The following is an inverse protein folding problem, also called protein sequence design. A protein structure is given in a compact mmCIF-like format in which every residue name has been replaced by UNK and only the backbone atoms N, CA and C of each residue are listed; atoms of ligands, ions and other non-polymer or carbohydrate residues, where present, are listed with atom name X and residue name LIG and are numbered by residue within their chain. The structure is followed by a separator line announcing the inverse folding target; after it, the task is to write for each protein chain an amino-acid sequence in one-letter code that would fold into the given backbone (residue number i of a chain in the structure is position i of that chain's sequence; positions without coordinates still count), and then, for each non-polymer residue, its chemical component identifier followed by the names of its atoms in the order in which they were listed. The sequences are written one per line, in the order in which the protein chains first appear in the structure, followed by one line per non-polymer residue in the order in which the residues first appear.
data_IF_752154757547
#
_entry.id   IF_752154757547
#
_cell.length_a   1.000
_cell.length_b   1.000
_cell.length_c   1.000
_cell.angle_alpha   90.00
_cell.angle_beta   90.00
_cell.angle_gamma   90.00
#
_symmetry.space_group_name_H-M   'P 1'
#
loop_
_entity.id
_entity.type
_entity.pdbx_description
1 polymer ?
#
# COMPACT_ATOMS: atom_id res chain seq x y z
N UNK A 1 2.99 -54.86 21.30
CA UNK A 1 2.45 -53.44 20.41
C UNK A 1 3.98 -52.47 20.11
N UNK A 2 5.12 -52.66 20.54
CA UNK A 2 6.27 -52.49 20.73
C UNK A 2 7.17 -53.18 19.91
N UNK A 3 6.79 -54.29 19.21
CA UNK A 3 7.40 -54.92 17.71
C UNK A 3 7.02 -53.89 16.54
N UNK A 4 5.94 -53.47 16.04
CA UNK A 4 5.13 -52.74 15.36
C UNK A 4 5.91 -51.37 14.63
N UNK A 5 6.38 -50.92 16.18
CA UNK A 5 6.45 -49.38 16.07
C UNK A 5 8.22 -49.34 15.62
N UNK A 6 8.99 -50.63 16.21
CA UNK A 6 10.10 -50.50 15.65
C UNK A 6 10.12 -50.88 14.19
N UNK A 7 9.41 -51.40 13.82
CA UNK A 7 9.64 -51.84 12.17
C UNK A 7 9.01 -50.53 11.10
N UNK A 8 8.27 -49.57 11.67
CA UNK A 8 7.63 -48.50 11.09
C UNK A 8 9.04 -47.20 11.45
N UNK A 9 9.75 -47.14 12.34
CA UNK A 9 10.87 -46.59 12.44
C UNK A 9 12.29 -46.96 11.74
N UNK A 10 12.43 -48.56 11.44
CA UNK A 10 13.91 -48.11 10.46
C UNK A 10 13.33 -48.48 8.82
N UNK A 11 11.88 -48.70 8.73
CA UNK A 11 11.31 -48.46 7.51
C UNK A 11 11.58 -47.06 7.08
N UNK A 12 11.55 -46.20 7.71
CA UNK A 12 11.43 -44.59 7.63
C UNK A 12 12.53 -44.07 7.21
N UNK A 13 13.87 -44.90 8.25
CA UNK A 13 14.96 -44.09 8.16
C UNK A 13 15.95 -45.08 6.91
N UNK A 14 15.46 -45.88 6.71
CA UNK A 14 15.90 -46.42 5.01
C UNK A 14 15.67 -45.90 4.26
N UNK A 15 14.25 -45.11 3.71
CA UNK A 15 13.69 -44.82 3.06
C UNK A 15 14.63 -42.87 2.80
N UNK A 16 15.41 -42.21 4.47
CA UNK A 16 15.64 -41.08 4.08
C UNK A 16 17.09 -41.38 3.59
N UNK A 17 17.85 -42.67 3.83
CA UNK A 17 19.36 -42.91 3.43
C UNK A 17 19.40 -42.89 1.87
N UNK A 18 18.34 -43.87 1.51
CA UNK A 18 18.30 -44.18 0.09
C UNK A 18 18.31 -42.35 -0.71
N UNK A 19 17.44 -41.61 -0.47
CA UNK A 19 17.32 -40.22 -1.15
C UNK A 19 18.37 -39.29 -1.22
N UNK A 20 18.95 -39.61 0.35
CA UNK A 20 20.63 -38.71 0.54
C UNK A 20 21.50 -39.68 -0.83
N UNK A 21 21.28 -41.41 -0.93
CA UNK A 21 22.29 -41.59 -1.76
C UNK A 21 22.06 -41.16 -3.18
N UNK A 22 21.04 -41.17 -3.45
CA UNK A 22 20.76 -40.57 -4.89
C UNK A 22 20.89 -39.06 -5.40
N UNK A 23 20.38 -38.52 -4.32
CA UNK A 23 21.30 -36.77 -4.23
C UNK A 23 22.48 -36.90 -4.14
N UNK A 24 23.38 -37.27 -3.96
CA UNK A 24 25.00 -37.42 -3.74
C UNK A 24 25.14 -37.95 -5.24
N UNK A 25 24.88 -39.17 -5.76
CA UNK A 25 25.14 -39.49 -7.23
C UNK A 25 24.57 -38.36 -8.28
N UNK A 26 23.24 -37.89 -8.03
CA UNK A 26 23.37 -36.76 -9.43
C UNK A 26 23.92 -35.63 -9.23
N UNK A 27 24.55 -35.17 -7.86
CA UNK A 27 25.40 -34.21 -7.75
C UNK A 27 26.50 -34.67 -8.68
N UNK A 28 27.26 -35.64 -8.13
CA UNK A 28 28.43 -36.21 -9.08
C UNK A 28 28.31 -36.52 -10.40
N UNK A 29 27.30 -36.61 -10.96
CA UNK A 29 26.89 -36.90 -12.29
C UNK A 29 26.66 -35.54 -13.04
N UNK A 30 26.67 -34.72 -12.59
CA UNK A 30 26.72 -33.28 -12.96
C UNK A 30 28.03 -32.82 -12.78
N UNK A 31 28.54 -32.96 -12.25
CA UNK A 31 30.06 -33.00 -11.61
C UNK A 31 30.90 -33.36 -12.91
N UNK A 32 30.82 -34.58 -13.54
CA UNK A 32 31.24 -35.39 -14.38
C UNK A 32 31.29 -34.82 -15.85
N UNK A 33 29.81 -34.75 -15.87
CA UNK A 33 29.11 -33.56 -17.19
C UNK A 33 29.71 -32.51 -17.89
N UNK A 34 30.41 -31.88 -16.61
CA UNK A 34 31.38 -30.50 -16.86
C UNK A 34 32.09 -30.57 -17.14
N UNK A 35 32.87 -31.86 -16.71
CA UNK A 35 34.43 -31.60 -16.91
C UNK A 35 35.23 -32.38 -17.88
N UNK A 36 34.34 -32.85 -19.30
CA UNK A 36 34.28 -33.76 -20.12
C UNK A 36 34.22 -33.04 -21.42
N UNK A 37 33.89 -31.55 -21.50
CA UNK A 37 33.05 -30.90 -22.44
C UNK A 37 33.98 -29.72 -22.63
N UNK A 38 35.61 -29.62 -22.54
CA UNK A 38 36.59 -28.33 -22.95
C UNK A 38 37.43 -28.92 -23.79
N UNK A 39 36.96 -29.63 -25.02
CA UNK A 39 38.20 -28.93 -26.29
C UNK A 39 37.41 -29.21 -27.45
N UNK A 40 37.40 -28.08 -28.32
CA UNK A 40 37.34 -27.68 -30.07
C UNK A 40 35.72 -27.44 -29.94
N UNK A 41 35.37 -26.16 -29.57
CA UNK A 41 34.37 -25.88 -30.73
C UNK A 41 34.81 -24.21 -30.66
N UNK A 42 35.97 -23.33 -31.56
CA UNK A 42 35.51 -22.07 -31.33
C UNK A 42 34.52 -21.66 -32.80
N UNK A 43 33.34 -21.28 -32.21
CA UNK A 43 32.49 -20.84 -33.52
C UNK A 43 31.44 -19.75 -32.35
N UNK A 44 31.40 -18.37 -32.58
CA UNK A 44 31.30 -17.23 -31.63
C UNK A 44 29.83 -17.68 -31.64
N UNK A 45 28.88 -17.85 -30.28
CA UNK A 45 27.73 -17.68 -29.83
C UNK A 45 28.54 -16.24 -29.13
N UNK A 46 28.03 -14.97 -29.16
CA UNK A 46 28.56 -13.87 -28.41
C UNK A 46 26.32 -14.17 -27.71
N UNK A 47 26.71 -14.62 -26.60
CA UNK A 47 25.41 -14.84 -25.78
C UNK A 47 25.26 -12.90 -25.73
N UNK A 48 24.69 -12.00 -26.44
CA UNK A 48 24.27 -11.01 -26.10
C UNK A 48 23.42 -11.12 -24.53
N UNK A 49 24.37 -11.36 -23.63
CA UNK A 49 23.71 -11.09 -22.21
C UNK A 49 23.19 -9.30 -22.13
N UNK A 50 22.18 -9.08 -23.46
CA UNK A 50 21.82 -7.43 -22.70
C UNK A 50 21.31 -7.70 -21.38
N UNK A 51 22.66 -7.13 -20.55
CA UNK A 51 22.65 -6.17 -19.26
C UNK A 51 21.15 -5.44 -19.36
N UNK A 52 20.14 -5.33 -19.63
CA UNK A 52 19.15 -4.19 -19.53
C UNK A 52 19.63 -3.42 -18.41
N UNK A 53 20.64 -2.67 -18.75
CA UNK A 53 20.70 -1.04 -17.93
C UNK A 53 19.73 -0.48 -17.89
N UNK A 54 19.19 -0.53 -16.98
CA UNK A 54 17.82 0.24 -16.18
C UNK A 54 18.14 1.30 -16.38
N UNK A 55 17.99 2.18 -17.39
CA UNK A 55 18.38 3.88 -17.10
C UNK A 55 17.39 4.23 -15.67
N UNK A 56 18.24 4.79 -14.73
CA UNK A 56 17.73 5.32 -13.79
C UNK A 56 16.67 6.09 -13.72
N UNK A 57 15.43 5.83 -13.61
CA UNK A 57 14.30 6.63 -13.32
C UNK A 57 14.65 7.80 -12.54
N UNK A 58 14.20 8.99 -13.19
CA UNK A 58 15.16 10.25 -12.76
C UNK A 58 13.54 10.74 -12.02
N UNK A 59 13.53 10.51 -10.58
CA UNK A 59 12.44 11.36 -9.89
C UNK A 59 12.31 12.13 -9.97
N UNK A 60 11.05 13.59 -10.14
CA UNK A 60 10.67 14.41 -9.68
C UNK A 60 11.02 15.25 -8.46
N UNK A 61 12.09 16.47 -9.02
CA UNK A 61 11.91 17.19 -7.57
C UNK A 61 10.99 18.00 -6.33
N UNK A 62 9.61 17.66 -7.44
CA UNK A 62 8.51 18.27 -7.03
C UNK A 62 8.17 17.97 -5.38
N UNK A 63 7.50 19.04 -4.74
CA UNK A 63 7.25 18.43 -3.59
C UNK A 63 6.32 17.43 -3.59
N UNK A 64 5.38 16.52 -2.36
CA UNK A 64 4.12 15.69 -2.44
C UNK A 64 2.41 16.83 -2.77
N UNK A 65 3.17 17.98 -2.32
CA UNK A 65 1.57 18.81 -2.42
C UNK A 65 1.78 19.20 -4.02
N UNK A 66 2.75 19.13 -4.54
CA UNK A 66 2.65 19.80 -6.02
C UNK A 66 2.62 18.24 -6.40
N UNK A 67 2.58 17.23 -6.17
CA UNK A 67 2.09 16.22 -6.99
C UNK A 67 0.73 15.73 -6.72
N UNK A 68 -0.12 15.84 -5.59
CA UNK A 68 -1.20 15.51 -5.44
C UNK A 68 -1.73 17.00 -5.99
N UNK A 69 -1.55 18.19 -6.36
CA UNK A 69 -2.23 19.46 -7.20
C UNK A 69 -2.29 19.34 -8.43
N UNK A 70 -1.61 17.59 -9.34
CA UNK A 70 -2.00 18.12 -10.81
C UNK A 70 -3.75 17.65 -11.01
N UNK A 71 -4.23 18.23 -12.25
CA UNK A 71 -5.47 18.51 -12.90
C UNK A 71 -6.39 17.55 -12.47
N UNK A 72 -5.81 16.14 -12.60
CA UNK A 72 -6.46 14.98 -12.67
C UNK A 72 -6.72 14.28 -11.39
N UNK A 73 -5.64 14.65 -10.44
CA UNK A 73 -6.01 14.47 -8.77
C UNK A 73 -6.45 15.06 -8.44
N UNK A 74 -6.46 16.43 -8.55
CA UNK A 74 -7.49 17.74 -8.01
C UNK A 74 -8.84 17.18 -8.25
N UNK A 75 -8.89 17.05 -9.84
CA UNK A 75 -10.32 17.00 -10.31
C UNK A 75 -11.26 15.39 -9.39
N UNK A 76 -10.20 14.27 -8.97
CA UNK A 76 -10.66 13.34 -8.69
C UNK A 76 -11.04 13.58 -7.00
N UNK A 77 -10.23 14.55 -6.72
CA UNK A 77 -10.67 15.13 -4.94
C UNK A 77 -11.74 15.45 -4.83
N UNK A 78 -11.88 16.67 -5.56
CA UNK A 78 -13.08 17.68 -5.83
C UNK A 78 -14.20 17.09 -6.08
N UNK A 79 -14.19 16.03 -6.54
CA UNK A 79 -15.41 15.26 -6.63
C UNK A 79 -15.74 14.48 -5.87
N UNK A 80 -14.88 14.52 -4.50
CA UNK A 80 -14.88 13.74 -3.77
C UNK A 80 -15.73 14.67 -2.43
N UNK A 81 -15.10 16.25 -2.10
CA UNK A 81 -15.30 16.68 -1.14
C UNK A 81 -16.96 16.68 -1.04
N UNK A 82 -18.04 16.86 -1.71
CA UNK A 82 -19.16 17.13 -1.51
C UNK A 82 -20.28 15.92 -0.74
N UNK A 83 -19.22 15.07 -1.35
CA UNK A 83 -19.64 13.43 -0.60
C UNK A 83 -19.55 13.54 0.79
N UNK A 84 -18.02 13.24 0.86
CA UNK A 84 -17.27 13.37 1.92
C UNK A 84 -18.06 14.22 3.08
N UNK A 85 -18.32 15.29 2.66
CA UNK A 85 -19.02 16.21 4.04
C UNK A 85 -20.55 16.08 4.21
N UNK A 86 -21.31 15.57 2.89
CA UNK A 86 -22.33 15.63 3.69
C UNK A 86 -22.76 13.85 3.83
N UNK A 87 -21.56 12.87 3.86
CA UNK A 87 -21.24 11.74 5.20
C UNK A 87 -20.93 12.08 6.39
N UNK A 88 -20.16 13.12 6.58
CA UNK A 88 -19.68 13.74 8.19
C UNK A 88 -21.13 13.83 9.44
N UNK A 89 -21.00 13.24 10.03
CA UNK A 89 -22.05 13.56 11.37
C UNK A 89 -21.57 14.52 11.75
N UNK A 90 -22.53 15.68 12.92
CA UNK A 90 -22.46 16.97 12.95
C UNK A 90 -21.26 16.99 14.08
N UNK A 91 -21.11 15.63 14.95
CA UNK A 91 -19.83 15.52 15.69
C UNK A 91 -18.22 15.55 15.41
N UNK A 92 -18.31 15.20 13.94
CA UNK A 92 -17.15 15.53 13.27
C UNK A 92 -16.79 13.82 12.48
N UNK A 93 -17.73 12.70 12.83
CA UNK A 93 -17.69 11.77 12.75
C UNK A 93 -17.71 11.04 11.38
N UNK A 94 -17.24 10.15 10.30
CA UNK A 94 -17.17 10.20 9.25
C UNK A 94 -18.63 8.57 8.79
N UNK A 95 -19.87 8.97 8.46
CA UNK A 95 -20.34 8.07 7.73
C UNK A 95 -21.06 7.16 8.72
N UNK A 96 -21.71 6.03 7.99
CA UNK A 96 -23.11 5.11 8.62
C UNK A 96 -22.11 3.82 9.58
N UNK A 97 -20.78 3.67 9.30
CA UNK A 97 -19.89 3.23 10.33
C UNK A 97 -19.65 3.44 11.67
N UNK A 98 -20.11 4.78 11.56
CA UNK A 98 -19.65 5.08 13.50
C UNK A 98 -20.73 5.99 14.11
N UNK A 99 -22.01 5.37 13.44
CA UNK A 99 -23.29 5.43 14.61
C UNK A 99 -22.62 4.28 15.57
N UNK A 100 -22.59 5.15 17.02
CA UNK A 100 -22.80 5.20 17.97
C UNK A 100 -24.34 4.86 18.41
N UNK A 101 -25.36 3.71 17.99
CA UNK A 101 -26.30 3.56 18.08
C UNK A 101 -26.48 2.53 19.49
N UNK A 102 -26.71 3.25 20.83
CA UNK A 102 -26.60 2.00 22.01
C UNK A 102 -25.74 2.26 22.43
N UNK A 103 -24.44 2.75 22.35
CA UNK A 103 -23.09 2.31 23.22
C UNK A 103 -22.04 1.38 22.50
N UNK A 104 -22.86 0.48 21.29
CA UNK A 104 -21.48 -0.33 20.29
C UNK A 104 -21.28 0.44 19.46
N UNK A 105 -19.97 0.85 19.48
CA UNK A 105 -18.94 1.36 18.67
C UNK A 105 -19.38 0.33 17.05
N UNK A 106 -18.88 0.66 16.06
CA UNK A 106 -18.85 -0.16 14.90
C UNK A 106 -17.65 -0.71 14.93
N UNK A 107 -17.28 -1.79 13.92
CA UNK A 107 -16.57 -2.50 14.40
C UNK A 107 -15.11 -1.47 13.70
N UNK A 108 -15.20 -0.61 12.62
CA UNK A 108 -14.27 -0.34 12.00
C UNK A 108 -14.28 1.24 12.10
N UNK A 109 -14.62 2.02 12.81
CA UNK A 109 -14.87 3.36 13.05
C UNK A 109 -13.68 4.01 12.85
N UNK A 110 -12.25 3.95 13.19
CA UNK A 110 -11.45 4.52 13.26
C UNK A 110 -10.97 4.80 11.67
N UNK A 111 -11.03 3.22 11.17
CA UNK A 111 -10.97 3.59 9.28
C UNK A 111 -11.25 4.40 8.66
N UNK A 112 -12.41 4.53 9.05
CA UNK A 112 -13.43 5.86 8.31
C UNK A 112 -13.12 7.33 8.28
N UNK A 113 -12.15 7.26 9.49
CA UNK A 113 -11.97 8.94 9.52
C UNK A 113 -10.31 9.41 8.72
N UNK A 114 -9.93 8.21 7.94
CA UNK A 114 -8.56 8.49 7.01
C UNK A 114 -9.27 9.43 5.82
N UNK A 115 -11.01 9.29 5.47
CA UNK A 115 -11.64 10.09 4.48
C UNK A 115 -10.84 11.90 5.08
N UNK A 116 -10.60 11.86 6.01
CA UNK A 116 -10.08 13.95 6.07
C UNK A 116 -9.01 14.06 5.71
N UNK A 117 -8.14 12.92 5.30
CA UNK A 117 -6.98 13.23 4.17
C UNK A 117 -7.45 14.06 3.04
N UNK A 118 -8.51 13.59 2.29
CA UNK A 118 -8.94 13.85 1.32
C UNK A 118 -9.71 15.39 1.18
N UNK A 119 -10.38 15.44 2.63
CA UNK A 119 -10.69 16.63 3.05
C UNK A 119 -10.34 17.52 2.66
N UNK A 120 -9.20 17.53 3.24
CA UNK A 120 -8.40 18.98 3.77
C UNK A 120 -7.43 18.86 2.61
N UNK A 121 -6.70 17.90 2.05
CA UNK A 121 -6.15 18.01 0.81
C UNK A 121 -6.68 18.32 -0.53
N UNK A 122 -7.79 18.24 -0.58
CA UNK A 122 -8.87 18.27 -1.58
C UNK A 122 -8.99 19.63 -1.43
N UNK A 123 -9.41 20.15 -0.25
CA UNK A 123 -10.00 21.63 0.26
C UNK A 123 -8.52 22.56 -0.13
N UNK A 124 -7.17 22.00 -0.08
CA UNK A 124 -6.10 22.85 0.08
C UNK A 124 -5.78 23.32 -1.16
N UNK A 125 -5.98 22.58 -2.57
CA UNK A 125 -5.92 22.62 -3.73
C UNK A 125 -7.13 22.96 -4.60
N UNK A 126 -8.01 23.17 -4.06
CA UNK A 126 -9.41 23.69 -4.70
C UNK A 126 -9.83 24.80 -3.81
N UNK A 127 -8.81 25.76 -3.07
CA UNK A 127 -9.22 26.61 -2.15
C UNK A 127 -10.44 26.61 -1.38
N UNK A 128 -11.18 24.97 -1.01
CA UNK A 128 -12.54 24.99 -0.13
C UNK A 128 -12.26 24.91 1.67
N UNK A 129 -12.34 25.83 2.41
CA UNK A 129 -11.89 26.04 3.46
C UNK A 129 -13.24 25.08 4.76
N UNK A 130 -14.09 24.99 3.91
CA UNK A 130 -15.38 24.32 4.60
C UNK A 130 -15.21 22.73 4.35
N UNK A 131 -14.26 22.20 3.31
CA UNK A 131 -13.39 20.38 3.47
C UNK A 131 -12.51 20.46 3.96
N UNK A 132 -11.41 21.72 4.05
CA UNK A 132 -10.57 21.64 5.36
C UNK A 132 -10.95 21.56 6.71
N UNK A 133 -11.62 22.35 7.29
CA UNK A 133 -12.70 22.23 8.50
C UNK A 133 -13.11 21.10 8.71
N UNK A 134 -14.08 20.68 7.57
CA UNK A 134 -14.43 19.16 8.09
C UNK A 134 -13.53 17.95 7.88
N UNK A 135 -12.27 18.19 7.20
CA UNK A 135 -11.49 17.32 7.43
C UNK A 135 -10.72 17.01 8.61
N UNK A 136 -10.43 18.66 9.65
CA UNK A 136 -9.64 18.50 10.77
C UNK A 136 -10.67 18.03 11.68
N UNK A 137 -12.12 18.40 11.06
CA UNK A 137 -12.97 17.69 12.71
C UNK A 137 -13.00 16.60 12.49
N UNK A 138 -12.87 15.13 11.48
CA UNK A 138 -13.04 13.99 11.01
C UNK A 138 -11.91 13.38 11.89
N UNK A 139 -10.44 14.27 12.16
CA UNK A 139 -9.45 14.01 12.95
C UNK A 139 -9.39 14.01 14.11
N UNK A 140 -9.98 15.36 14.99
CA UNK A 140 -10.70 15.42 15.85
C UNK A 140 -11.41 14.41 16.39
N UNK A 141 -12.28 13.87 15.48
CA UNK A 141 -12.96 12.56 16.16
C UNK A 141 -12.39 11.44 16.35
N UNK A 142 -11.70 11.00 15.47
CA UNK A 142 -10.71 9.81 15.63
C UNK A 142 -9.70 9.69 16.79
N UNK A 143 -9.10 10.85 16.67
CA UNK A 143 -8.19 11.44 17.93
C UNK A 143 -8.93 11.31 19.26
N UNK A 144 -9.93 11.89 19.75
CA UNK A 144 -10.81 11.86 20.61
C UNK A 144 -11.63 10.35 21.18
N UNK A 145 -10.97 9.37 20.38
CA UNK A 145 -11.31 7.87 20.67
C UNK A 145 -9.81 7.44 20.94
N UNK A 146 -9.05 7.95 20.86
CA UNK A 146 -7.36 7.32 21.31
C UNK A 146 -7.11 6.68 22.93
N UNK A 147 -6.89 6.04 22.87
CA UNK A 147 -6.33 5.58 24.58
C UNK A 147 -4.89 5.45 24.78
N UNK A 148 -4.86 5.81 25.89
CA UNK A 148 -3.78 5.88 26.82
C UNK A 148 -2.02 5.13 25.87
N UNK A 149 -2.77 4.10 25.57
CA UNK A 149 -1.47 3.35 24.99
C UNK A 149 -1.08 3.77 23.32
N UNK A 150 -1.80 4.58 23.10
CA UNK A 150 -1.61 4.90 21.55
C UNK A 150 -2.72 4.51 20.56
N UNK A 151 -3.34 3.27 21.42
CA UNK A 151 -3.93 2.80 20.15
C UNK A 151 -5.67 3.06 20.41
N UNK A 152 -6.59 2.56 19.42
CA UNK A 152 -7.53 2.75 19.21
C UNK A 152 -9.03 1.26 19.76
N UNK A 153 -9.44 2.11 20.77
CA UNK A 153 -10.56 1.14 21.49
C UNK A 153 -11.65 0.51 20.38
N UNK A 154 -11.87 -0.71 20.68
CA UNK A 154 -12.75 -1.57 20.13
C UNK A 154 -13.51 -1.63 18.08
N UNK A 155 -11.76 -1.82 17.64
CA UNK A 155 -11.84 -2.04 16.39
C UNK A 155 -11.84 -3.34 15.52
N UNK A 156 -12.11 -3.60 14.64
CA UNK A 156 -12.32 -4.97 13.91
C UNK A 156 -11.36 -5.37 13.63
N UNK A 157 -9.85 -4.73 13.49
CA UNK A 157 -8.39 -5.30 13.40
C UNK A 157 -7.68 -3.61 13.90
N UNK A 158 -7.44 -3.80 15.26
CA UNK A 158 -6.60 -2.75 15.38
C UNK A 158 -5.43 -2.04 15.33
N UNK A 159 -4.73 -3.09 14.78
CA UNK A 159 -3.37 -2.67 13.88
C UNK A 159 -3.76 -2.36 12.45
N UNK A 160 -4.59 -2.83 11.56
CA UNK A 160 -5.08 -2.41 10.38
C UNK A 160 -5.50 -0.75 10.64
N UNK A 161 -6.87 -1.20 11.09
CA UNK A 161 -7.63 0.15 11.58
C UNK A 161 -6.42 1.57 11.72
N UNK A 162 -5.49 1.41 12.84
CA UNK A 162 -4.56 2.02 13.34
C UNK A 162 -3.76 2.40 12.01
N UNK A 163 -3.47 1.51 11.33
CA UNK A 163 -2.26 1.87 10.27
C UNK A 163 -2.78 2.69 9.36
N UNK A 164 -4.31 2.85 8.99
CA UNK A 164 -5.06 3.36 7.67
C UNK A 164 -5.43 4.60 8.34
N UNK A 165 -5.50 4.71 9.67
CA UNK A 165 -5.73 6.34 9.73
C UNK A 165 -4.69 7.05 10.11
N UNK A 166 -3.71 6.61 10.99
CA UNK A 166 -2.00 7.11 10.59
C UNK A 166 -1.64 7.58 10.15
N UNK A 167 -1.73 6.87 8.94
CA UNK A 167 -0.85 6.97 7.32
C UNK A 167 -2.01 8.28 6.57
N UNK A 168 -3.00 8.38 6.82
CA UNK A 168 -3.67 8.74 6.28
C UNK A 168 -3.46 10.28 7.15
N UNK A 169 -3.22 10.48 8.48
CA UNK A 169 -2.97 11.94 8.89
C UNK A 169 -1.87 12.03 8.78
N UNK A 170 -0.83 11.58 9.13
CA UNK A 170 0.84 11.88 8.82
C UNK A 170 1.14 12.39 7.37
N UNK A 171 0.79 11.56 6.32
CA UNK A 171 0.70 12.37 5.01
C UNK A 171 -0.29 13.26 4.80
N UNK A 172 -0.84 13.96 5.32
CA UNK A 172 -1.77 15.08 5.39
C UNK A 172 -1.03 16.29 6.01
N UNK A 173 -0.29 15.47 7.41
CA UNK A 173 0.83 17.05 7.82
C UNK A 173 1.92 17.16 7.02
N UNK A 174 2.60 16.27 6.76
CA UNK A 174 3.38 16.58 5.71
C UNK A 174 3.43 17.13 4.27
N UNK A 175 1.96 16.98 3.98
CA UNK A 175 1.38 17.78 2.30
C UNK A 175 1.19 19.42 3.22
N UNK A 176 0.58 19.30 4.27
CA UNK A 176 0.63 20.89 4.64
C UNK A 176 2.25 21.18 5.25
N UNK A 177 3.33 20.94 5.90
CA UNK A 177 4.47 20.87 5.71
C UNK A 177 4.78 21.58 4.57
N UNK A 178 4.35 21.09 3.48
CA UNK A 178 4.90 20.95 1.95
C UNK A 178 4.38 22.01 1.36
N UNK A 179 3.10 22.92 1.37
CA UNK A 179 2.19 23.66 0.39
C UNK A 179 2.39 25.15 0.97
N UNK A 180 1.59 25.92 0.57
CA UNK A 180 2.24 27.24 0.46
C UNK A 180 0.75 27.74 2.04
N UNK A 181 0.57 26.60 2.90
CA UNK A 181 -0.64 27.17 3.81
C UNK A 181 0.40 26.40 4.89
N UNK A 182 1.42 26.01 4.69
CA UNK A 182 2.35 25.76 6.16
C UNK A 182 1.92 26.81 7.32
N UNK A 183 2.38 27.51 7.35
CA UNK A 183 1.94 28.73 8.01
C UNK A 183 0.91 28.68 8.97
N UNK A 184 -0.51 28.66 8.16
CA UNK A 184 -1.62 28.92 8.20
C UNK A 184 -2.43 27.78 9.31
N UNK A 185 -1.68 26.54 8.85
CA UNK A 185 -1.88 24.93 9.69
C UNK A 185 -1.29 24.63 10.50
N UNK A 186 0.14 25.35 11.10
CA UNK A 186 1.21 25.14 11.74
C UNK A 186 0.40 24.19 13.56
N UNK A 187 -0.36 25.21 13.71
CA UNK A 187 -1.20 24.90 15.15
C UNK A 187 -1.92 23.51 14.94
N UNK A 188 -2.64 22.87 13.64
CA UNK A 188 -3.10 21.72 13.26
C UNK A 188 -2.13 20.60 13.23
N UNK A 189 -0.75 21.17 12.90
CA UNK A 189 0.31 20.42 12.43
C UNK A 189 0.96 19.95 13.62
N UNK A 190 0.91 20.97 14.65
CA UNK A 190 1.91 20.70 15.82
C UNK A 190 0.51 20.02 17.20
N UNK A 191 -0.31 20.18 16.84
CA UNK A 191 -1.92 19.02 17.89
C UNK A 191 -1.51 17.73 17.34
N UNK A 192 -1.99 17.00 15.72
CA UNK A 192 -1.75 16.14 15.41
C UNK A 192 -0.64 15.13 15.64
N UNK A 193 0.67 16.20 15.56
CA UNK A 193 2.18 15.17 15.53
C UNK A 193 2.08 14.43 16.77
N UNK A 194 1.97 14.42 18.01
CA UNK A 194 2.12 13.87 19.22
C UNK A 194 1.13 12.62 19.28
N UNK A 195 -0.19 12.73 18.52
CA UNK A 195 -0.88 11.67 18.67
C UNK A 195 -0.90 10.89 17.67
N UNK A 196 -0.58 11.25 16.16
CA UNK A 196 0.14 10.03 14.92
C UNK A 196 1.46 8.84 15.59
N UNK A 197 2.53 10.62 16.52
CA UNK A 197 3.59 9.65 16.88
C UNK A 197 3.18 8.19 18.52
N UNK A 198 2.23 8.99 19.34
CA UNK A 198 1.87 7.71 20.45
C UNK A 198 0.93 6.67 19.40
N UNK A 199 0.50 6.82 18.49
CA UNK A 199 -0.39 5.60 17.52
C UNK A 199 0.69 4.76 16.85
N UNK A 200 1.53 5.03 16.62
CA UNK A 200 2.76 4.50 15.42
C UNK A 200 3.40 3.70 16.90
N UNK A 201 3.93 4.68 17.73
CA UNK A 201 4.65 3.46 18.53
C UNK A 201 3.97 2.66 19.26
N UNK A 202 2.71 2.66 19.53
CA UNK A 202 1.97 1.26 19.47
C UNK A 202 2.33 0.42 18.90
N UNK A 203 2.34 0.90 17.59
CA UNK A 203 1.98 -0.34 16.47
C UNK A 203 3.53 -1.26 16.33
N UNK A 204 4.55 -0.46 16.61
CA UNK A 204 5.94 -1.49 16.68
C UNK A 204 5.99 -2.23 18.28
N UNK A 205 5.16 -2.16 19.32
CA UNK A 205 5.37 -2.83 20.62
C UNK A 205 5.68 -4.13 20.26
N UNK A 206 6.58 -4.84 20.62
CA UNK A 206 6.74 -6.72 19.85
C UNK A 206 5.72 -7.39 19.88
N UNK A 207 4.31 -7.37 20.96
CA UNK A 207 3.68 -8.15 20.64
C UNK A 207 2.62 -8.06 19.93
N UNK A 208 1.98 -6.25 19.84
CA UNK A 208 1.62 -5.36 18.32
C UNK A 208 1.72 -6.25 17.42
N UNK A 209 3.13 -5.71 16.97
CA UNK A 209 3.80 -5.91 15.81
C UNK A 209 3.94 -7.15 15.19
N UNK A 210 3.94 -8.20 15.89
CA UNK A 210 4.12 -9.41 15.98
C UNK A 210 2.29 -10.09 15.23
N UNK A 211 1.65 -10.16 15.84
CA UNK A 211 0.31 -10.23 15.84
C UNK A 211 -0.56 -9.41 14.44
N UNK A 212 -0.22 -8.28 14.64
CA UNK A 212 -0.27 -6.92 12.91
C UNK A 212 0.35 -8.19 12.00
N UNK A 213 1.45 -8.30 11.84
CA UNK A 213 2.51 -8.42 10.69
C UNK A 213 1.54 -10.10 10.31
N UNK A 214 1.21 -10.92 11.13
CA UNK A 214 0.64 -12.15 10.56
C UNK A 214 -1.12 -12.74 10.42
N UNK A 215 -1.74 -10.96 10.66
CA UNK A 215 -2.68 -10.65 10.40
C UNK A 215 -2.99 -10.56 9.20
N UNK A 216 -1.92 -9.55 8.49
CA UNK A 216 -1.89 -9.02 6.89
C UNK A 216 -0.91 -9.72 6.42
N UNK A 217 -0.49 -11.45 6.13
CA UNK A 217 -0.60 -12.33 5.63
C UNK A 217 -0.62 -12.21 4.24
N UNK A 218 -1.82 -12.47 4.29
CA UNK A 218 -2.80 -12.21 3.06
C UNK A 218 -3.00 -11.43 1.79
N UNK A 219 -2.40 -10.16 2.43
CA UNK A 219 -2.75 -8.44 1.96
C UNK A 219 -1.17 -8.17 1.38
N UNK A 220 -0.76 -7.77 0.54
CA UNK A 220 0.45 -7.57 -0.06
C UNK A 220 0.33 -6.15 0.26
N UNK A 221 -0.94 -5.36 -0.26
CA UNK A 221 -1.36 -3.78 0.37
C UNK A 221 -1.07 -3.29 1.49
N UNK A 222 -1.20 -4.56 2.19
CA UNK A 222 -1.11 -3.55 3.94
C UNK A 222 0.05 -3.83 4.35
N UNK A 223 1.33 -4.33 3.79
CA UNK A 223 2.57 -4.19 4.27
C UNK A 223 3.06 -2.81 3.38
N UNK A 224 3.13 -1.93 2.04
CA UNK A 224 3.12 -0.84 1.84
C UNK A 224 2.31 -0.01 3.01
N UNK A 225 0.92 -0.08 3.05
CA UNK A 225 0.08 0.78 4.11
C UNK A 225 1.01 1.13 5.46
N UNK A 226 1.06 -0.08 5.78
CA UNK A 226 2.28 -0.75 7.22
C UNK A 226 3.49 0.83 7.06
N UNK A 227 3.77 0.46 5.89
CA UNK A 227 5.26 0.98 5.60
C UNK A 227 5.37 2.44 5.57
N UNK A 228 4.03 3.26 4.94
CA UNK A 228 3.71 4.46 4.67
C UNK A 228 3.18 5.18 6.21
N UNK A 229 2.56 4.09 6.72
CA UNK A 229 2.11 4.77 7.94
C UNK A 229 3.29 4.73 9.31
N UNK A 230 4.16 4.06 9.22
CA UNK A 230 5.23 4.28 10.50
C UNK A 230 6.19 5.28 9.76
N UNK A 231 6.62 5.26 8.02
CA UNK A 231 7.78 5.60 7.43
C UNK A 231 7.26 7.54 7.55
N UNK A 232 6.21 7.42 7.03
CA UNK A 232 5.64 9.08 7.08
C UNK A 232 5.69 9.72 8.61
N UNK A 233 5.37 8.97 9.49
CA UNK A 233 5.31 9.68 11.04
C UNK A 233 6.45 9.41 11.24
N UNK A 234 7.76 8.41 10.91
CA UNK A 234 8.72 8.63 11.49
C UNK A 234 9.39 9.83 10.78
N UNK A 235 9.47 10.18 8.82
CA UNK A 235 9.82 11.15 8.90
C UNK A 235 9.54 12.82 9.45
N UNK A 236 7.94 12.76 9.42
CA UNK A 236 7.53 14.47 10.65
C UNK A 236 7.73 14.21 12.02
N UNK A 237 8.11 13.31 12.62
CA UNK A 237 8.52 13.43 14.02
C UNK A 237 10.12 12.94 14.42
N UNK A 238 11.09 12.73 13.33
CA UNK A 238 12.38 12.06 13.37
C UNK A 238 12.33 11.45 14.21
N UNK A 239 11.66 10.25 14.17
CA UNK A 239 11.81 8.59 14.84
C UNK A 239 12.68 7.95 13.84
N UNK A 240 13.66 7.66 13.84
CA UNK A 240 14.10 6.57 13.47
C UNK A 240 13.64 5.49 13.39
N UNK A 241 13.31 5.00 14.99
CA UNK A 241 12.64 3.34 14.93
C UNK A 241 12.12 3.21 14.24
N UNK A 242 10.59 4.18 14.04
CA UNK A 242 9.90 3.89 13.08
C UNK A 242 10.03 4.04 11.55
N UNK A 243 11.35 4.54 10.91
CA UNK A 243 11.44 4.44 9.99
C UNK A 243 12.11 2.94 9.77
N UNK A 244 13.04 2.55 10.38
CA UNK A 244 13.33 1.21 10.21
C UNK A 244 12.50 0.12 10.24
N UNK A 245 11.40 0.37 10.76
CA UNK A 245 10.00 -0.53 10.73
C UNK A 245 9.66 -0.44 9.86
N UNK A 246 9.18 0.75 9.18
CA UNK A 246 8.58 0.97 7.97
C UNK A 246 9.65 0.24 6.76
N UNK A 247 10.62 0.73 6.74
CA UNK A 247 11.81 -0.18 5.72
C UNK A 247 11.32 -1.64 5.82
N UNK A 248 11.30 -2.42 6.77
CA UNK A 248 11.00 -3.90 7.14
C UNK A 248 10.18 -4.27 6.21
N UNK A 249 8.63 -3.53 6.65
CA UNK A 249 7.43 -3.70 5.93
C UNK A 249 7.40 -3.70 4.41
N UNK A 250 8.44 -2.25 4.05
CA UNK A 250 8.64 -2.20 2.91
C UNK A 250 9.29 -3.62 2.30
N UNK A 251 10.12 -4.30 2.51
CA UNK A 251 11.21 -5.43 2.16
C UNK A 251 10.01 -6.70 2.10
N UNK A 252 9.17 -6.94 3.22
CA UNK A 252 8.22 -7.88 3.34
C UNK A 252 7.47 -7.30 2.11
N UNK A 253 6.70 -6.19 1.93
CA UNK A 253 5.73 -6.24 0.40
C UNK A 253 6.29 -6.30 -0.96
N UNK A 254 7.77 -6.11 -1.06
CA UNK A 254 8.93 -6.24 -2.16
C UNK A 254 8.73 -7.51 -2.45
N UNK A 255 9.01 -8.89 -1.41
CA UNK A 255 9.42 -10.55 -1.71
C UNK A 255 8.63 -11.21 -1.83
N UNK A 256 6.99 -10.30 -1.84
CA UNK A 256 5.76 -11.03 -2.28
C UNK A 256 5.36 -10.81 -3.55
N UNK A 257 6.09 -9.63 -4.42
CA UNK A 257 5.76 -9.10 -5.76
C UNK A 257 6.12 -10.85 -7.12
N UNK A 258 5.12 -10.88 -7.60
CA UNK A 258 4.90 -11.52 -8.72
C UNK A 258 5.82 -11.20 -9.49
N UNK A 259 6.47 -12.43 -10.60
CA UNK A 259 7.28 -12.25 -11.75
C UNK A 259 6.38 -11.24 -12.56
N UNK A 260 5.09 -10.79 -12.96
CA UNK A 260 4.27 -10.54 -13.54
C UNK A 260 3.78 -9.27 -13.64
N UNK A 261 4.16 -8.67 -12.40
CA UNK A 261 4.04 -7.76 -11.66
C UNK A 261 2.72 -7.46 -10.54
N UNK A 262 2.20 -8.15 -10.31
CA UNK A 262 1.39 -9.16 -9.05
C UNK A 262 1.28 -8.80 -7.70
N UNK A 263 1.00 -7.75 -7.05
CA UNK A 263 1.38 -7.74 -5.52
C UNK A 263 0.34 -8.83 -5.06
N UNK A 264 0.13 -10.32 -4.43
CA UNK A 264 -0.89 -11.34 -4.19
C UNK A 264 -1.85 -10.21 -3.51
N UNK A 265 -3.29 -11.14 -3.68
CA UNK A 265 -4.13 -10.39 -2.68
C UNK A 265 -4.55 -11.51 -2.31
N UNK A 266 -4.93 -12.20 -0.98
CA UNK A 266 -5.92 -13.06 -1.20
C UNK A 266 -5.15 -14.57 -1.91
N UNK A 267 -4.14 -14.69 -2.04
CA UNK A 267 -3.37 -15.72 -2.94
C UNK A 267 -3.63 -15.41 -4.64
N UNK A 268 -4.09 -14.50 -4.99
CA UNK A 268 -4.80 -13.95 -6.39
C UNK A 268 -3.95 -13.17 -6.21
N UNK A 269 -4.97 -12.35 -7.86
CA UNK A 269 -4.93 -10.78 -7.97
C UNK A 269 -6.18 -9.94 -7.68
N UNK A 270 -5.90 -9.15 -7.30
CA UNK A 270 -7.18 -7.89 -7.17
C UNK A 270 -6.37 -6.37 -7.80
N UNK A 271 -7.43 -6.15 -8.88
CA UNK A 271 -7.32 -4.75 -9.48
C UNK A 271 -7.42 -3.62 -8.45
N UNK A 272 -8.14 -3.40 -7.76
CA UNK A 272 -8.25 -2.11 -6.84
C UNK A 272 -7.21 -2.30 -5.66
N UNK A 273 -7.00 -3.53 -5.17
CA UNK A 273 -5.99 -3.71 -4.35
C UNK A 273 -4.46 -3.40 -4.20
N UNK A 274 -4.49 -3.80 -5.53
CA UNK A 274 -3.10 -3.76 -6.65
C UNK A 274 -2.67 -1.81 -6.16
N UNK A 275 -3.45 -1.52 -6.85
CA UNK A 275 -3.41 0.12 -7.03
C UNK A 275 -3.40 0.92 -5.65
N UNK A 276 -4.35 0.30 -4.75
CA UNK A 276 -4.29 0.98 -3.03
C UNK A 276 -2.95 0.39 -2.29
N UNK A 277 -2.53 -0.87 -2.34
CA UNK A 277 -0.93 -0.83 -2.54
C UNK A 277 0.73 0.14 -3.27
N UNK A 278 0.16 0.21 -4.54
CA UNK A 278 1.05 0.91 -5.14
C UNK A 278 0.79 2.30 -5.02
N UNK A 279 0.14 3.10 -4.48
CA UNK A 279 -0.08 4.28 -3.75
C UNK A 279 0.66 4.75 -2.64
N UNK A 280 0.45 3.80 -1.11
CA UNK A 280 1.43 4.07 -0.03
C UNK A 280 2.67 3.72 -0.65
N UNK A 281 2.92 2.97 -1.12
CA UNK A 281 4.41 3.00 -1.99
C UNK A 281 5.38 4.06 -2.64
N UNK A 282 4.17 4.65 -3.80
CA UNK A 282 4.67 6.00 -3.62
C UNK A 282 4.84 7.33 -3.28
N UNK A 283 3.88 7.42 -1.82
CA UNK A 283 4.21 7.83 -0.94
C UNK A 283 5.30 8.17 -0.18
N UNK A 284 5.73 6.63 -0.10
CA UNK A 284 7.07 6.24 0.65
C UNK A 284 8.25 6.71 -0.29
N UNK A 285 8.41 6.39 -1.51
CA UNK A 285 9.37 6.82 -2.56
C UNK A 285 9.47 8.49 -2.28
N UNK A 286 8.24 9.06 -2.66
CA UNK A 286 8.35 10.55 -2.51
C UNK A 286 8.86 11.29 -0.99
N UNK A 287 8.65 10.53 0.04
CA UNK A 287 9.59 11.02 1.31
C UNK A 287 10.37 10.46 1.76
N UNK A 288 11.22 9.55 0.92
CA UNK A 288 12.45 8.77 0.86
C UNK A 288 13.08 8.28 -0.15
N UNK A 289 13.59 9.46 -1.12
CA UNK A 289 14.18 9.24 -2.45
C UNK A 289 15.49 9.03 -2.27
N UNK A 290 16.08 8.68 -1.18
CA UNK A 290 17.62 8.68 -1.24
C UNK A 290 18.04 7.24 -0.15
N UNK A 291 16.87 6.61 -0.33
CA UNK A 291 16.54 5.30 0.60
C UNK A 291 17.40 4.11 -0.31
N UNK A 292 17.87 3.14 -0.19
CA UNK A 292 18.77 1.91 -0.57
C UNK A 292 17.88 1.31 -1.59
N UNK A 293 16.61 1.42 -0.83
CA UNK A 293 15.24 0.57 -1.15
C UNK A 293 14.66 1.51 -2.63
N UNK A 294 14.59 2.45 -2.72
CA UNK A 294 14.07 3.48 -3.82
C UNK A 294 14.13 2.51 -5.56
N UNK A 295 15.42 1.94 -5.61
CA UNK A 295 15.21 1.38 -7.04
C UNK A 295 13.91 -0.25 -7.39
N UNK A 296 14.38 -0.55 -6.45
CA UNK A 296 13.52 -1.86 -5.74
C UNK A 296 12.04 -1.22 -5.96
N UNK A 297 11.46 -0.22 -4.61
CA UNK A 297 10.00 0.07 -5.12
C UNK A 297 9.92 0.82 -6.49
N UNK A 298 10.75 1.38 -6.71
CA UNK A 298 10.28 2.05 -7.92
C UNK A 298 9.58 1.19 -9.47
N UNK A 299 10.76 -0.07 -9.00
CA UNK A 299 10.64 -1.20 -10.30
C UNK A 299 9.48 -2.13 -9.87
N UNK A 300 9.13 -2.07 -8.28
CA UNK A 300 7.93 -2.85 -8.03
C UNK A 300 6.88 -2.34 -8.68
N UNK A 301 6.77 -0.89 -8.18
CA UNK A 301 5.44 0.49 -8.89
C UNK A 301 5.43 0.30 -10.18
N UNK A 302 6.42 0.41 -11.18
CA UNK A 302 6.56 0.21 -12.71
C UNK A 302 5.82 -1.00 -13.27
N UNK A 303 6.23 -2.15 -12.59
CA UNK A 303 5.49 -4.03 -12.64
C UNK A 303 4.45 -3.82 -12.47
N UNK A 304 3.48 -3.13 -11.13
CA UNK A 304 2.23 -3.35 -10.84
C UNK A 304 1.35 -2.73 -11.88
N UNK A 305 2.21 -1.05 -11.81
CA UNK A 305 1.01 -0.39 -13.45
C UNK A 305 0.99 -0.89 -14.07
N UNK A 306 1.99 -1.57 -14.89
CA UNK A 306 1.81 -2.23 -16.31
C UNK A 306 0.90 -3.07 -16.68
N UNK A 307 1.30 -4.27 -14.82
CA UNK A 307 0.02 -5.49 -14.59
C UNK A 307 -1.09 -4.69 -14.73
N UNK A 308 -1.85 -3.72 -14.39
CA UNK A 308 -2.84 -3.05 -14.31
C UNK A 308 -3.36 -2.33 -15.44
N UNK A 309 -2.47 -2.18 -16.16
CA UNK A 309 -3.13 -1.37 -17.62
C UNK A 309 -3.47 -2.16 -18.06
N UNK A 310 -2.78 -4.16 -18.31
CA UNK A 310 -3.54 -5.17 -19.45
C UNK A 310 -4.86 -5.61 -18.43
N UNK A 311 -5.87 -5.01 -17.06
CA UNK A 311 -6.83 -4.73 -16.94
C UNK A 311 -7.60 -3.83 -17.13
N UNK A 312 -6.94 -2.60 -17.97
CA UNK A 312 -7.75 -1.96 -18.38
C UNK A 312 -8.46 -2.07 -19.86
N UNK A 313 -9.78 -2.53 -19.96
CA UNK A 313 -10.71 -2.66 -20.91
C UNK A 313 -10.32 -1.32 -22.37
N UNK A 314 -10.72 -1.69 -23.70
CA UNK A 314 -10.49 -0.92 -24.49
C UNK A 314 -11.88 0.51 -24.09
N UNK A 315 -13.01 0.19 -23.76
CA UNK A 315 -13.54 1.58 -23.14
C UNK A 315 -12.84 1.91 -22.25
N UNK A 316 -11.94 1.57 -21.13
CA UNK A 316 -11.92 2.27 -20.32
C UNK A 316 -12.17 1.45 -18.52
N UNK A 317 -12.65 0.73 -19.01
CA UNK A 317 -13.29 0.07 -17.62
C UNK A 317 -12.33 -1.20 -16.93
N UNK A 318 -12.21 -0.92 -15.83
CA UNK A 318 -11.30 -2.07 -15.35
C UNK A 318 -12.20 -3.69 -15.29
N UNK A 319 -11.01 -4.26 -15.42
CA UNK A 319 -11.60 -6.19 -15.61
C UNK A 319 -11.61 -6.56 -14.29
N UNK A 320 -12.58 -6.72 -13.84
CA UNK A 320 -12.24 -7.76 -12.39
C UNK A 320 -12.64 -9.09 -12.51
N UNK A 321 -12.22 -9.29 -13.73
CA UNK A 321 -12.71 -10.60 -14.00
C UNK A 321 -11.16 -11.80 -13.22
N UNK A 322 -11.81 -12.61 -12.23
CA UNK A 322 -10.65 -13.20 -11.60
C UNK A 322 -10.26 -12.50 -10.24
N UNK A 323 -10.50 -11.08 -9.72
CA UNK A 323 -10.40 -10.62 -8.83
C UNK A 323 -10.60 -11.69 -7.43
N UNK A 324 -9.78 -11.41 -6.39
CA UNK A 324 -9.72 -11.91 -5.47
C UNK A 324 -11.00 -10.97 -4.24
N UNK A 325 -11.17 -10.16 -4.48
CA UNK A 325 -11.89 -9.38 -3.38
C UNK A 325 -12.92 -8.48 -4.04
N UNK A 326 -12.83 -7.77 -5.18
CA UNK A 326 -13.44 -6.78 -5.99
C UNK A 326 -15.01 -7.48 -7.08
N UNK A 327 -15.70 -6.74 -7.71
CA UNK A 327 -15.86 -7.69 -8.96
C UNK A 327 -17.34 -8.64 -8.17
N UNK A 328 -17.99 -8.31 -7.50
CA UNK A 328 -19.28 -9.81 -6.91
C UNK A 328 -18.00 -10.93 -5.71
N UNK A 329 -17.13 -10.92 -5.05
CA UNK A 329 -16.44 -11.69 -4.37
C UNK A 329 -16.52 -11.55 -3.13
N UNK A 330 -16.01 -9.78 -2.56
CA UNK A 330 -16.48 -9.96 -1.38
C UNK A 330 -17.59 -8.71 -0.96
N UNK A 331 -18.05 -8.89 0.26
CA UNK A 331 -19.58 -7.53 0.70
C UNK A 331 -18.30 -6.44 1.28
N UNK A 332 -18.93 -5.51 1.47
CA UNK A 332 -18.34 -4.38 1.95
C UNK A 332 -19.03 -4.65 3.34
N UNK A 333 -18.61 -4.14 4.43
CA UNK A 333 -18.43 -4.35 6.11
C UNK A 333 -19.20 -4.36 6.58
N UNK A 334 -20.58 -3.56 5.95
CA UNK A 334 -21.84 -3.78 6.29
C UNK A 334 -22.73 -4.93 6.19
N UNK A 335 -21.98 -5.38 4.58
CA UNK A 335 -22.35 -6.77 4.26
C UNK A 335 -23.84 -6.10 3.14
N UNK A 336 -23.88 -5.26 3.29
CA UNK A 336 -25.12 -4.43 2.40
C UNK A 336 -24.87 -4.67 0.45
N UNK A 337 -23.38 -4.34 0.49
CA UNK A 337 -22.78 -4.82 -1.42
C UNK A 337 -21.99 -4.99 -1.15
N UNK A 338 -21.84 -6.19 -2.51
CA UNK A 338 -20.45 -6.50 -3.07
C UNK A 338 -19.40 -5.11 -3.15
N UNK A 339 -18.34 -5.14 -2.76
CA UNK A 339 -16.66 -4.45 -3.02
C UNK A 339 -16.91 -4.35 -4.96
N UNK A 340 -16.58 -2.99 -4.85
CA UNK A 340 -16.21 -2.74 -6.69
C UNK A 340 -14.92 -1.90 -6.44
N UNK A 341 -14.35 -1.95 -7.53
CA UNK A 341 -13.28 -1.14 -7.85
C UNK A 341 -13.30 0.27 -7.62
N UNK A 342 -12.66 1.00 -7.01
CA UNK A 342 -12.30 2.33 -6.51
C UNK A 342 -11.65 3.11 -7.80
N UNK A 343 -12.76 3.29 -8.35
CA UNK A 343 -12.04 4.29 -9.62
C UNK A 343 -10.84 5.55 -9.22
N UNK A 344 -10.87 6.33 -8.32
CA UNK A 344 -10.36 7.09 -7.99
C UNK A 344 -8.89 6.51 -7.44
N UNK A 345 -8.83 5.62 -6.38
CA UNK A 345 -7.53 5.15 -6.51
C UNK A 345 -6.44 5.15 -7.88
N UNK A 346 -7.62 3.86 -8.88
CA UNK A 346 -7.06 4.27 -9.85
C UNK A 346 -6.13 4.93 -10.48
N UNK A 347 -6.99 5.95 -10.91
CA UNK A 347 -6.76 7.56 -11.44
C UNK A 347 -5.76 7.90 -10.90
N UNK A 348 -5.84 8.04 -9.30
CA UNK A 348 -4.41 8.58 -8.62
C UNK A 348 -3.58 7.83 -8.32
N UNK A 349 -3.39 6.56 -8.28
CA UNK A 349 -2.07 6.01 -8.46
C UNK A 349 -0.85 6.35 -10.06
N UNK A 350 -2.17 6.13 -11.15
CA UNK A 350 -1.74 6.56 -12.65
C UNK A 350 -0.83 8.17 -12.26
N UNK A 351 -1.53 8.95 -12.23
CA UNK A 351 -1.53 10.28 -11.83
C UNK A 351 -0.73 10.82 -11.32
N UNK A 352 -0.64 10.28 -10.21
CA UNK A 352 0.67 10.64 -9.15
C UNK A 352 2.22 10.01 -9.85
N UNK A 353 2.14 8.82 -10.25
CA UNK A 353 3.56 8.08 -10.87
C UNK A 353 3.92 8.74 -11.96
N UNK A 354 2.86 9.37 -12.85
CA UNK A 354 3.02 10.17 -13.83
C UNK A 354 3.97 11.51 -13.46
N UNK A 355 2.97 12.29 -12.16
CA UNK A 355 3.53 13.41 -12.00
C UNK A 355 5.11 13.04 -11.31
N UNK A 356 5.71 11.95 -10.69
CA UNK A 356 6.73 11.79 -10.15
C UNK A 356 7.95 11.37 -10.97
N UNK A 357 7.64 10.79 -12.02
CA UNK A 357 8.65 10.23 -13.11
C UNK A 357 8.18 10.71 -14.49
N UNK A 358 7.52 11.83 -14.61
CA UNK A 358 7.43 12.37 -15.90
C UNK A 358 7.18 11.64 -17.03
N UNK A 359 6.52 10.24 -16.79
CA UNK A 359 6.22 9.60 -17.78
C UNK A 359 4.79 9.56 -18.51
N UNK A 360 4.44 10.26 -19.70
CA UNK A 360 3.42 10.07 -19.99
C UNK A 360 2.21 9.13 -20.64
N UNK A 361 2.71 7.76 -20.56
CA UNK A 361 2.12 6.64 -20.60
C UNK A 361 1.20 6.22 -19.35
N UNK A 362 1.61 6.64 -18.25
CA UNK A 362 1.04 6.64 -16.90
C UNK A 362 -0.10 7.74 -16.81
N UNK A 363 0.21 8.93 -17.57
CA UNK A 363 -0.78 10.15 -17.75
C UNK A 363 -2.03 9.48 -18.19
N UNK A 364 -1.67 9.72 -19.62
CA UNK A 364 -2.55 8.54 -20.72
C UNK A 364 -3.34 7.87 -20.19
N UNK A 365 -3.04 6.84 -19.64
CA UNK A 365 -3.71 5.88 -18.70
C UNK A 365 -4.73 6.24 -17.54
N UNK A 366 -4.59 7.54 -16.90
CA UNK A 366 -5.13 7.92 -16.06
C UNK A 366 -6.18 8.99 -16.56
N UNK A 367 -5.52 9.17 -17.61
CA UNK A 367 -6.82 10.53 -18.27
C UNK A 367 -7.69 9.26 -19.02
N UNK A 368 -7.28 8.10 -19.46
CA UNK A 368 -8.46 6.92 -19.71
C UNK A 368 -9.35 6.43 -19.15
N UNK A 369 -8.92 6.43 -18.07
CA UNK A 369 -9.65 5.99 -16.91
C UNK A 369 -10.95 7.21 -16.00
N UNK A 370 -10.22 8.33 -16.31
CA UNK A 370 -10.85 9.21 -16.08
C UNK A 370 -12.20 9.65 -17.01
N UNK A 371 -11.66 9.56 -18.33
CA UNK A 371 -12.86 9.77 -19.32
C UNK A 371 -14.13 8.69 -19.47
N UNK A 372 -13.44 7.51 -18.82
CA UNK A 372 -14.92 6.14 -18.63
C UNK A 372 -15.71 6.38 -17.17
N UNK A 373 -14.77 6.89 -15.89
CA UNK A 373 -15.28 6.75 -15.20
C UNK A 373 -16.51 8.10 -14.65
N UNK A 374 -15.73 9.78 -14.93
CA UNK A 374 -16.19 10.66 -14.61
C UNK A 374 -16.67 11.28 -15.95
N UNK A 375 -16.86 10.26 -16.88
CA UNK A 375 -17.48 11.43 -18.49
C UNK A 375 -16.86 12.49 -18.67
N UNK A 376 -15.40 12.77 -18.20
CA UNK A 376 -14.85 14.03 -18.55
C UNK A 376 -14.13 13.76 -20.01
N UNK A 377 -14.05 14.96 -21.31
CA UNK A 377 -13.37 14.79 -22.55
C UNK A 377 -12.27 14.24 -22.58
#
# INVERSE_FOLDING_TARGET
VAKKSFLLTLRYLASRFSILLLLQLATQIVFIAATHNSSTVNAGMHLLVRENKQIPIKLSAKTDFEHESTDLIANVLYRRLSGLQKSMMPNGANGANVLWISNQARRWYIEEQRYGEDLIIGGLINNDPQAIEAGFKMFDWGFAHQVDDGSFFITGDRFHSTSFFVQSVAHTLLVIEQSPYSEKYANQVAKYKPLVHRATRWMILPNVWKKGIRRNEPYTHRRYLVAAALGLTGKLTGDEELIKYSRKSIKDGLSLQRPDGVNPEKGGHDSSYQTVGVMYAQRWVTYFPNDSLIPKVVQMIDKSLSWEQTRILPSGEISTKGNTRTGGREKIRDGSRYKKVGPGSQIRAFAYWASVTGNQKWEETARKLTKFYYKIP
#
